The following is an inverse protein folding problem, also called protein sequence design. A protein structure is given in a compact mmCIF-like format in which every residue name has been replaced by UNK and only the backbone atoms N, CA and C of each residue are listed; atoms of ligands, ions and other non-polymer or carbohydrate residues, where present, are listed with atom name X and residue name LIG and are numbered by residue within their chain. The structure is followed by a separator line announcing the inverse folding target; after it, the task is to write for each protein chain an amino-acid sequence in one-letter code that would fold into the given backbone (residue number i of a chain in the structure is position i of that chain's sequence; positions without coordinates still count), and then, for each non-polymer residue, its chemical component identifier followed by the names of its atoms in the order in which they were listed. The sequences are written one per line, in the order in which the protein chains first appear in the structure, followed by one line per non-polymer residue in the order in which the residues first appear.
data_IF_314601609936
#
_entry.id   IF_314601609936
#
_cell.length_a   1.000
_cell.length_b   1.000
_cell.length_c   1.000
_cell.angle_alpha   90.00
_cell.angle_beta   90.00
_cell.angle_gamma   90.00
#
_symmetry.space_group_name_H-M   'P 1'
#
loop_
_entity.id
_entity.type
_entity.pdbx_description
1 polymer ?
#
# COMPACT_ATOMS: atom_id res chain seq x y z
N UNK A 1 4.98 -29.93 -30.13
CA UNK A 1 5.90 -28.75 -28.64
C UNK A 1 7.02 -29.12 -28.70
N UNK A 2 8.08 -28.59 -29.35
CA UNK A 2 9.44 -28.72 -29.02
C UNK A 2 9.69 -28.62 -27.51
N UNK A 3 10.93 -29.66 -26.89
CA UNK A 3 11.13 -29.83 -25.11
C UNK A 3 11.91 -28.47 -24.85
N UNK A 4 11.60 -27.82 -24.29
CA UNK A 4 12.35 -26.61 -22.85
C UNK A 4 13.94 -26.63 -23.60
N UNK A 5 14.14 -27.89 -23.44
CA UNK A 5 15.86 -28.32 -23.60
C UNK A 5 16.50 -27.76 -24.90
N UNK A 6 15.87 -27.97 -25.94
CA UNK A 6 16.00 -27.14 -27.02
C UNK A 6 16.43 -25.35 -27.14
N UNK A 7 15.67 -24.96 -26.49
CA UNK A 7 15.60 -23.39 -26.17
C UNK A 7 17.01 -22.90 -26.37
N UNK A 8 17.30 -21.92 -27.43
CA UNK A 8 18.52 -20.64 -27.21
C UNK A 8 18.67 -20.20 -25.60
N UNK A 9 20.11 -20.10 -25.31
CA UNK A 9 20.51 -19.77 -24.20
C UNK A 9 19.48 -18.22 -23.70
N UNK A 10 19.59 -17.37 -24.73
CA UNK A 10 18.53 -15.77 -24.55
C UNK A 10 17.21 -16.39 -24.29
N UNK A 11 16.57 -17.38 -24.94
CA UNK A 11 15.27 -17.59 -25.14
C UNK A 11 14.76 -18.34 -23.63
N UNK A 12 15.82 -18.75 -22.68
CA UNK A 12 15.62 -19.50 -21.17
C UNK A 12 15.45 -18.25 -20.46
N UNK A 13 16.64 -17.53 -20.66
CA UNK A 13 16.84 -16.27 -19.76
C UNK A 13 15.58 -15.65 -19.73
N UNK A 14 14.67 -14.86 -20.86
CA UNK A 14 13.92 -14.01 -21.58
C UNK A 14 12.84 -14.80 -20.35
N UNK A 15 12.39 -16.28 -20.54
CA UNK A 15 11.21 -16.77 -19.90
C UNK A 15 11.58 -16.93 -18.58
N UNK A 16 12.68 -17.32 -18.08
CA UNK A 16 12.78 -17.05 -16.26
C UNK A 16 12.49 -15.94 -16.03
N UNK A 17 13.05 -14.94 -16.60
CA UNK A 17 12.70 -13.42 -16.34
C UNK A 17 11.06 -13.14 -16.11
N UNK A 18 10.90 -13.61 -17.18
CA UNK A 18 8.97 -13.20 -17.04
C UNK A 18 8.39 -14.05 -16.67
N UNK A 19 8.27 -15.15 -16.24
CA UNK A 19 8.06 -15.99 -14.55
C UNK A 19 8.13 -15.23 -13.73
N UNK A 20 9.54 -14.50 -13.47
CA UNK A 20 9.90 -14.22 -12.10
C UNK A 20 9.27 -12.87 -12.13
N UNK A 21 8.62 -11.92 -12.94
CA UNK A 21 8.26 -10.78 -12.87
C UNK A 21 6.52 -10.94 -13.05
N UNK A 22 6.60 -12.07 -13.60
CA UNK A 22 4.86 -12.96 -13.24
C UNK A 22 3.92 -12.91 -12.35
N UNK A 23 4.84 -13.91 -11.14
CA UNK A 23 4.65 -14.50 -10.35
C UNK A 23 5.12 -13.22 -9.04
N UNK A 24 5.55 -12.38 -9.42
CA UNK A 24 6.68 -11.77 -8.59
C UNK A 24 5.28 -10.47 -8.39
N UNK A 25 4.21 -10.21 -9.95
CA UNK A 25 3.50 -9.37 -9.99
C UNK A 25 2.02 -10.16 -9.41
N UNK A 26 1.41 -11.14 -9.43
CA UNK A 26 0.64 -11.74 -8.91
C UNK A 26 0.88 -12.22 -7.29
N UNK A 27 1.60 -12.25 -7.53
CA UNK A 27 2.31 -12.80 -5.74
C UNK A 27 2.17 -11.70 -4.90
N UNK A 28 1.79 -10.15 -5.60
CA UNK A 28 1.74 -9.38 -4.34
C UNK A 28 3.27 -8.80 -4.16
N UNK A 29 3.78 -8.82 -4.28
CA UNK A 29 5.52 -8.04 -4.86
C UNK A 29 5.93 -7.20 -5.80
N UNK A 30 4.72 -7.43 -6.57
CA UNK A 30 5.48 -6.38 -7.57
C UNK A 30 3.55 -5.77 -7.85
N UNK A 31 2.59 -5.61 -7.03
CA UNK A 31 1.57 -4.78 -7.03
C UNK A 31 0.67 -5.18 -7.54
N UNK A 32 -0.65 -5.92 -7.28
CA UNK A 32 -2.63 -5.71 -7.20
C UNK A 32 -2.93 -5.50 -6.47
N UNK A 33 -3.41 -4.14 -5.56
CA UNK A 33 -5.19 -4.03 -4.32
C UNK A 33 -5.75 -3.31 -5.48
N UNK A 34 -6.98 -3.97 -5.14
CA UNK A 34 -7.97 -3.64 -5.87
C UNK A 34 -8.65 -1.89 -5.40
N UNK A 35 -7.85 -1.41 -4.46
CA UNK A 35 -7.49 -0.02 -3.96
C UNK A 35 -6.47 0.16 -3.96
N UNK A 36 -6.97 1.53 -4.80
CA UNK A 36 -5.43 2.55 -5.07
C UNK A 36 -5.17 3.41 -3.63
N UNK A 37 -3.85 3.99 -4.14
CA UNK A 37 -3.50 4.90 -2.90
C UNK A 37 -4.21 6.01 -3.03
N UNK A 38 -4.98 6.58 -3.75
CA UNK A 38 -5.66 7.62 -4.17
C UNK A 38 -7.70 7.67 -3.80
N UNK A 39 -7.60 6.03 -3.55
CA UNK A 39 -8.88 5.76 -2.84
C UNK A 39 -8.92 5.66 -2.03
N UNK A 40 -7.70 4.92 -1.20
CA UNK A 40 -7.43 4.49 0.23
C UNK A 40 -7.77 5.84 0.95
N UNK A 41 -7.06 6.99 0.57
CA UNK A 41 -6.83 8.22 1.29
C UNK A 41 -8.50 8.83 0.73
N UNK A 42 -9.16 8.89 -0.10
CA UNK A 42 -10.80 9.24 0.31
C UNK A 42 -11.59 8.54 0.95
N UNK A 43 -11.30 7.13 1.56
CA UNK A 43 -12.20 6.56 2.15
C UNK A 43 -11.54 7.18 3.52
N UNK A 44 -10.19 6.98 4.15
CA UNK A 44 -9.86 7.56 5.30
C UNK A 44 -9.71 9.08 5.35
N UNK A 45 -10.61 9.71 4.26
CA UNK A 45 -10.34 11.35 4.74
C UNK A 45 -11.93 11.86 5.08
N UNK A 46 -12.94 10.53 5.05
CA UNK A 46 -14.01 10.90 5.47
C UNK A 46 -14.36 10.19 6.69
N UNK A 47 -13.03 9.30 7.38
CA UNK A 47 -13.02 9.18 9.02
C UNK A 47 -12.61 10.06 9.69
N UNK A 48 -11.98 11.06 9.39
CA UNK A 48 -11.56 12.77 9.88
C UNK A 48 -12.50 13.69 10.23
N UNK A 49 -12.29 13.87 10.99
CA UNK A 49 -13.52 15.48 11.70
C UNK A 49 -12.69 16.89 11.15
N UNK A 50 -11.55 16.57 10.78
CA UNK A 50 -10.37 17.85 11.23
C UNK A 50 -10.10 18.03 8.98
N UNK A 51 -9.63 19.52 9.00
CA UNK A 51 -8.67 19.45 7.47
C UNK A 51 -7.43 19.34 7.44
N UNK A 52 -6.67 18.53 7.00
CA UNK A 52 -5.21 18.15 7.25
C UNK A 52 -4.61 19.14 6.51
N UNK A 53 -3.41 19.45 6.73
CA UNK A 53 -2.57 20.42 6.08
C UNK A 53 -1.60 19.20 5.18
N UNK A 54 -1.24 18.16 5.91
CA UNK A 54 -0.66 17.53 4.90
C UNK A 54 -1.11 15.56 5.10
N UNK A 55 -0.92 15.00 4.67
CA UNK A 55 -1.45 13.61 4.19
C UNK A 55 -0.19 12.57 3.55
N UNK A 56 -0.27 11.77 4.44
CA UNK A 56 0.89 10.81 3.97
C UNK A 56 0.21 8.95 3.32
N UNK A 57 0.08 8.27 2.68
CA UNK A 57 -0.55 7.07 2.19
C UNK A 57 0.59 5.79 1.75
N UNK A 58 0.70 4.77 2.71
CA UNK A 58 2.20 3.69 2.82
C UNK A 58 1.17 2.84 2.31
N UNK A 59 1.14 2.06 1.40
CA UNK A 59 1.29 0.24 1.46
C UNK A 59 2.00 -0.08 2.40
N UNK A 60 1.18 -1.38 3.01
CA UNK A 60 2.11 -2.31 3.74
C UNK A 60 1.29 -4.05 4.09
N UNK A 61 2.15 -4.47 4.65
CA UNK A 61 1.14 -5.81 5.00
C UNK A 61 1.00 -5.66 6.42
N UNK A 62 0.13 -6.35 7.16
CA UNK A 62 -0.42 -6.69 8.33
C UNK A 62 -0.90 -8.12 8.83
N UNK A 63 -0.41 -8.32 9.93
CA UNK A 63 -0.58 -9.76 10.49
C UNK A 63 -0.32 -10.77 10.07
N UNK A 64 -0.91 -12.17 10.49
CA UNK A 64 -0.73 -13.68 9.99
C UNK A 64 -2.20 -14.39 9.80
N UNK A 65 -2.24 -14.93 8.35
CA UNK A 65 -1.66 -14.34 7.26
C UNK A 65 -1.58 -13.00 7.09
N UNK A 66 -1.07 -12.46 6.34
CA UNK A 66 -0.37 -11.06 5.29
C UNK A 66 -1.39 -10.53 5.03
N UNK A 67 -1.84 -9.78 5.54
CA UNK A 67 -2.78 -8.53 4.67
C UNK A 67 -2.63 -7.40 3.77
N UNK A 68 -2.74 -7.05 2.77
CA UNK A 68 -2.31 -5.57 2.53
C UNK A 68 -3.21 -4.88 2.79
N UNK A 69 -2.46 -3.77 3.34
CA UNK A 69 -3.02 -2.96 3.84
C UNK A 69 -3.02 -1.38 3.58
N UNK A 70 -3.49 0.15 3.35
CA UNK A 70 -2.84 0.89 3.54
C UNK A 70 -2.94 2.00 4.86
N UNK A 71 -1.84 2.50 5.43
CA UNK A 71 -1.98 3.25 6.16
C UNK A 71 -1.78 4.38 5.74
N UNK A 72 -3.08 5.09 5.81
CA UNK A 72 -3.25 6.79 5.70
C UNK A 72 -2.90 7.33 6.83
N UNK A 73 -1.83 8.33 6.75
CA UNK A 73 -1.92 9.41 7.94
C UNK A 73 -2.08 10.56 7.41
N UNK A 74 -2.69 11.95 8.27
CA UNK A 74 -3.45 12.85 8.36
C UNK A 74 -2.70 13.91 9.58
N UNK A 75 -1.78 14.97 9.30
CA UNK A 75 -1.54 15.89 10.19
C UNK A 75 -2.06 17.27 10.15
N UNK A 76 -1.54 18.09 11.61
CA UNK A 76 -1.09 19.26 11.25
C UNK A 76 -0.36 19.56 12.08
N UNK A 77 0.72 20.71 11.96
CA UNK A 77 2.06 20.96 12.04
C UNK A 77 1.99 22.06 13.39
N UNK A 78 1.81 21.58 14.32
CA UNK A 78 2.49 22.37 15.67
C UNK A 78 2.63 23.81 15.11
N UNK A 79 2.17 24.80 15.44
CA UNK A 79 2.63 26.04 15.36
C UNK A 79 3.39 26.56 16.49
N UNK A 80 3.79 25.81 17.78
CA UNK A 80 4.51 26.29 19.01
C UNK A 80 5.86 26.40 18.36
N UNK A 81 6.43 25.72 17.34
CA UNK A 81 8.10 25.33 16.69
C UNK A 81 8.86 24.59 17.40
N UNK A 82 8.50 23.71 18.68
CA UNK A 82 8.74 22.30 18.88
C UNK A 82 8.84 21.31 17.82
N UNK A 83 8.55 21.15 16.50
CA UNK A 83 8.53 19.86 15.91
C UNK A 83 7.46 19.26 16.18
N UNK A 84 6.46 19.09 16.47
CA UNK A 84 5.56 18.13 16.51
C UNK A 84 4.31 18.70 15.86
N UNK A 85 2.74 17.42 15.81
CA UNK A 85 1.97 18.02 15.23
C UNK A 85 0.98 18.28 16.42
N UNK A 86 0.03 19.05 15.68
CA UNK A 86 -1.16 19.82 16.31
C UNK A 86 -2.38 18.87 16.50
N UNK A 87 -2.38 18.15 16.06
CA UNK A 87 -3.16 16.93 15.46
C UNK A 87 -2.28 15.70 14.43
N UNK A 88 -2.89 14.73 14.77
CA UNK A 88 -2.31 13.45 13.87
C UNK A 88 -3.85 12.20 13.92
N UNK A 89 -4.05 11.67 12.43
CA UNK A 89 -4.77 11.01 12.80
C UNK A 89 -4.33 9.54 11.60
N UNK A 90 -3.85 8.36 12.30
CA UNK A 90 -3.64 7.36 10.94
C UNK A 90 -4.76 6.25 10.98
N UNK A 91 -5.39 6.20 9.56
CA UNK A 91 -6.18 5.26 9.51
C UNK A 91 -5.82 4.13 8.52
N UNK A 92 -6.14 2.89 8.84
CA UNK A 92 -5.35 1.43 8.44
C UNK A 92 -6.66 1.02 7.73
N UNK A 93 -6.36 0.82 6.11
CA UNK A 93 -7.58 0.60 4.85
C UNK A 93 -7.14 -0.22 4.45
N UNK A 94 -8.00 -1.77 4.43
CA UNK A 94 -7.74 -3.32 3.64
C UNK A 94 -7.87 -2.66 2.22
N UNK A 95 -6.54 -3.32 1.68
CA UNK A 95 -6.40 -2.63 0.10
C UNK A 95 -6.99 -3.16 -1.17
N UNK A 96 -7.54 -4.71 -0.59
CA UNK A 96 -8.13 -5.21 -1.39
C UNK A 96 -10.01 -4.89 -1.30
N UNK A 97 -10.56 -4.04 -0.10
CA UNK A 97 -12.45 -4.38 0.06
C UNK A 97 -12.54 -2.86 0.41
N UNK A 98 -11.42 -2.01 0.68
CA UNK A 98 -11.36 -0.74 1.18
C UNK A 98 -12.15 -0.63 2.32
N UNK A 99 -12.31 -1.82 3.65
CA UNK A 99 -12.73 -1.79 4.65
C UNK A 99 -11.72 -0.64 5.63
N UNK A 100 -12.07 -0.07 6.57
CA UNK A 100 -11.20 0.93 7.63
C UNK A 100 -11.30 0.03 8.70
N UNK A 101 -10.16 -1.04 8.80
CA UNK A 101 -9.32 -2.18 9.80
C UNK A 101 -9.49 -1.03 11.03
N UNK A 102 -8.69 0.17 11.33
CA UNK A 102 -7.81 0.87 12.69
C UNK A 102 -8.28 2.31 12.18
N UNK A 103 -8.50 2.84 13.02
CA UNK A 103 -8.34 4.50 13.26
C UNK A 103 -7.63 4.72 14.39
N UNK A 104 -6.15 5.57 14.52
CA UNK A 104 -5.63 5.74 15.43
C UNK A 104 -5.24 7.32 15.49
N UNK A 105 -6.11 7.55 16.83
CA UNK A 105 -6.12 9.51 16.81
C UNK A 105 -5.07 9.83 17.62
N UNK A 106 -4.18 10.46 17.36
CA UNK A 106 -2.93 11.07 18.46
C UNK A 106 -3.45 12.22 18.31
N UNK A 107 -3.84 12.51 19.33
CA UNK A 107 -3.88 14.47 20.23
C UNK A 107 -2.98 15.46 20.21
#
# INVERSE_FOLDING_TARGET
MKSIRQWSMPAKMFTGLAIVVVVGYFGGCLGRTDITGDEAVRIARAQIDFEPEHFNAELGRQGYPPKPVWAVTFWIVAKDGEGGFERRTAVEVHADTGEVLKIHIDP
#
